data_IF_885422205542
#
_entry.id   IF_885422205542
#
_cell.length_a   1.000
_cell.length_b   1.000
_cell.length_c   1.000
_cell.angle_alpha   90.00
_cell.angle_beta   90.00
_cell.angle_gamma   90.00
#
_symmetry.space_group_name_H-M   'P 1'
#
loop_
_entity.id
_entity.type
_entity.pdbx_description
1 polymer ?
#
# COMPACT_ATOMS: atom_id res chain seq x y z
N UNK A 1 -9.48 -25.90 -10.41
CA UNK A 1 -10.18 -24.59 -11.46
C UNK A 1 -9.09 -23.13 -11.12
N UNK A 2 -8.31 -23.04 -10.89
CA UNK A 2 -7.41 -21.62 -10.82
C UNK A 2 -5.91 -21.49 -11.83
N UNK A 3 -5.89 -23.22 -12.36
CA UNK A 3 -4.83 -23.31 -13.38
C UNK A 3 -4.48 -22.86 -14.72
N UNK A 4 -6.25 -23.02 -15.19
CA UNK A 4 -6.60 -22.79 -16.78
C UNK A 4 -6.61 -20.64 -17.07
N UNK A 5 -6.46 -19.85 -16.06
CA UNK A 5 -6.69 -18.80 -16.08
C UNK A 5 -5.20 -18.22 -16.79
N UNK A 6 -3.88 -18.70 -16.21
CA UNK A 6 -2.64 -18.57 -16.20
C UNK A 6 -2.39 -18.64 -17.96
N UNK A 7 -3.30 -19.67 -18.81
CA UNK A 7 -2.91 -18.90 -19.92
C UNK A 7 -3.61 -18.29 -21.34
N UNK A 8 -4.50 -17.26 -20.45
CA UNK A 8 -4.97 -16.58 -21.41
C UNK A 8 -4.67 -15.01 -21.03
N UNK A 9 -3.53 -14.68 -19.88
CA UNK A 9 -3.12 -13.40 -19.72
C UNK A 9 -3.36 -12.28 -19.12
N UNK A 10 -5.03 -12.57 -18.52
CA UNK A 10 -5.40 -11.97 -17.87
C UNK A 10 -5.63 -11.42 -16.82
N UNK A 11 -5.79 -10.01 -16.40
CA UNK A 11 -5.82 -9.94 -14.77
C UNK A 11 -6.45 -10.93 -13.61
N UNK A 12 -6.07 -10.97 -12.37
CA UNK A 12 -6.74 -12.16 -11.95
C UNK A 12 -7.06 -11.26 -10.73
N UNK A 13 -8.80 -10.90 -11.08
CA UNK A 13 -9.39 -9.40 -10.79
C UNK A 13 -9.60 -9.85 -9.12
N UNK A 14 -9.77 -10.88 -8.78
CA UNK A 14 -10.03 -11.38 -7.41
C UNK A 14 -8.50 -10.89 -6.64
N UNK A 15 -7.33 -11.03 -7.11
CA UNK A 15 -5.96 -10.91 -6.83
C UNK A 15 -5.58 -9.23 -6.62
N UNK A 16 -6.27 -8.83 -7.83
CA UNK A 16 -5.99 -7.20 -7.61
C UNK A 16 -7.21 -6.69 -7.08
N UNK A 17 -8.39 -6.83 -6.94
CA UNK A 17 -9.15 -6.51 -5.85
C UNK A 17 -8.35 -6.00 -4.28
N UNK A 18 -8.07 -7.67 -3.71
CA UNK A 18 -6.90 -8.19 -2.58
C UNK A 18 -6.04 -6.80 -2.29
N UNK A 19 -4.88 -6.85 -3.60
CA UNK A 19 -4.22 -5.88 -3.17
C UNK A 19 -4.41 -4.71 -3.12
N UNK A 20 -5.45 -4.24 -3.29
CA UNK A 20 -6.55 -3.15 -4.01
C UNK A 20 -6.51 -2.66 -2.17
N UNK A 21 -7.47 -3.88 -1.45
CA UNK A 21 -7.64 -3.41 -0.29
C UNK A 21 -6.77 -3.25 0.78
N UNK A 22 -5.47 -4.11 0.57
CA UNK A 22 -4.70 -4.34 1.38
C UNK A 22 -3.13 -3.07 1.18
N UNK A 23 -3.65 -2.34 -0.19
CA UNK A 23 -3.04 -0.68 0.09
C UNK A 23 -3.82 0.30 0.77
N UNK A 24 -4.70 -0.01 0.13
CA UNK A 24 -5.65 1.07 1.62
C UNK A 24 -5.61 0.82 3.06
N UNK A 25 -5.35 0.10 3.45
CA UNK A 25 -5.43 -0.75 4.79
C UNK A 25 -3.93 -0.21 4.93
N UNK A 26 -2.45 -0.53 4.09
CA UNK A 26 -1.57 0.28 4.38
C UNK A 26 -0.90 1.81 5.02
N UNK A 27 -1.79 2.29 3.62
CA UNK A 27 -2.07 3.78 3.84
C UNK A 27 -2.86 4.37 5.18
N UNK A 28 -3.76 3.76 5.37
CA UNK A 28 -4.75 3.89 6.71
C UNK A 28 -3.60 4.14 7.81
N UNK A 29 -3.34 3.02 8.06
CA UNK A 29 -2.03 2.81 8.87
C UNK A 29 -0.55 3.83 8.98
N UNK A 30 -0.50 4.53 7.92
CA UNK A 30 0.66 5.14 7.89
C UNK A 30 0.18 6.36 8.33
N UNK A 31 -0.82 6.74 7.82
CA UNK A 31 -1.71 8.08 8.19
C UNK A 31 -2.05 7.85 9.70
N UNK A 32 -2.47 7.39 10.14
CA UNK A 32 -2.38 6.67 12.17
C UNK A 32 -1.26 7.22 12.31
N UNK A 33 -0.27 6.60 11.97
CA UNK A 33 1.08 6.90 12.96
C UNK A 33 1.86 8.34 12.61
N UNK A 34 1.16 8.87 11.39
CA UNK A 34 1.75 10.28 11.22
C UNK A 34 0.99 11.34 11.49
N UNK A 35 -0.94 10.81 12.32
CA UNK A 35 -1.12 11.62 12.83
C UNK A 35 -0.99 11.53 14.22
N UNK A 36 -0.35 10.57 14.69
CA UNK A 36 0.26 10.19 16.19
C UNK A 36 1.04 11.10 16.08
N UNK A 37 1.90 11.18 15.02
CA UNK A 37 3.31 12.46 15.49
C UNK A 37 2.71 13.72 15.34
N UNK A 38 1.59 14.20 15.14
CA UNK A 38 1.12 15.77 15.08
C UNK A 38 1.52 16.07 13.93
N UNK A 39 1.85 15.25 12.73
CA UNK A 39 2.09 15.95 11.44
C UNK A 39 1.03 16.40 10.24
N UNK A 40 1.14 17.67 9.62
CA UNK A 40 0.20 17.80 9.12
C UNK A 40 0.37 17.42 7.43
N UNK A 41 1.15 16.41 7.33
CA UNK A 41 1.43 15.44 5.66
C UNK A 41 2.64 14.71 5.88
N UNK A 42 2.35 14.08 4.49
CA UNK A 42 3.10 12.90 4.34
C UNK A 42 4.07 12.78 3.60
N UNK A 43 5.38 13.20 2.89
CA UNK A 43 5.92 13.26 1.95
C UNK A 43 6.79 12.02 0.89
N UNK A 44 6.84 11.76 -0.37
CA UNK A 44 8.21 10.94 -0.26
C UNK A 44 7.39 9.57 -0.12
N UNK A 45 5.93 9.65 -0.24
CA UNK A 45 5.09 8.17 -0.18
C UNK A 45 5.60 7.46 -1.27
N UNK A 46 6.00 6.46 -0.72
CA UNK A 46 6.40 4.72 -1.60
C UNK A 46 5.56 3.65 -0.97
N UNK A 47 5.38 2.83 -2.14
CA UNK A 47 4.58 1.41 -1.71
C UNK A 47 5.74 0.46 -2.10
N UNK A 48 5.78 -0.43 -1.52
CA UNK A 48 6.74 -2.07 -1.94
C UNK A 48 5.67 -3.27 -1.65
N UNK A 49 5.96 -4.70 -2.42
CA UNK A 49 5.02 -5.86 -1.66
C UNK A 49 6.72 -6.08 -2.37
N UNK A 50 6.61 -7.73 -1.47
CA UNK A 50 7.76 -8.43 -1.39
C UNK A 50 6.78 -10.12 -1.62
N UNK A 51 7.03 -10.98 -1.61
CA UNK A 51 6.28 -12.46 -1.38
C UNK A 51 7.01 -12.96 -0.06
N UNK A 52 6.11 -13.11 0.15
CA UNK A 52 6.34 -13.14 2.05
C UNK A 52 6.27 -14.90 2.42
N UNK A 53 5.11 -15.70 1.68
CA UNK A 53 5.36 -17.21 1.55
C UNK A 53 4.84 -17.38 0.10
N UNK A 54 4.28 -19.18 -0.26
CA UNK A 54 3.75 -19.48 -1.39
C UNK A 54 2.54 -18.61 -1.38
N UNK A 55 2.35 -18.09 -2.27
CA UNK A 55 0.77 -17.39 -2.58
C UNK A 55 0.16 -15.87 -1.31
N UNK A 56 1.18 -15.22 -0.95
CA UNK A 56 1.07 -14.36 0.17
C UNK A 56 1.81 -13.51 -0.03
N UNK A 57 1.70 -12.30 -0.40
CA UNK A 57 2.82 -11.13 -0.41
C UNK A 57 2.58 -10.06 0.72
N UNK A 58 3.47 -9.14 0.88
CA UNK A 58 3.30 -8.06 1.91
C UNK A 58 3.22 -6.79 0.74
N UNK A 59 2.38 -5.93 1.66
CA UNK A 59 2.50 -4.89 1.49
C UNK A 59 3.06 -3.33 2.45
N UNK A 60 3.99 -2.94 1.81
CA UNK A 60 4.92 -2.43 2.32
C UNK A 60 4.30 -0.55 2.09
N UNK A 61 3.59 0.32 3.47
CA UNK A 61 3.35 2.05 2.22
C UNK A 61 4.88 2.55 3.44
N UNK A 62 4.96 3.31 3.53
CA UNK A 62 5.85 4.36 3.67
C UNK A 62 5.76 5.60 3.40
N UNK A 63 6.60 7.04 4.49
CA UNK A 63 6.90 8.05 3.57
C UNK A 63 7.58 8.82 4.86
N UNK A 64 7.57 10.15 4.65
CA UNK A 64 8.26 11.18 5.53
C UNK A 64 6.79 12.00 6.22
N UNK A 65 6.94 12.38 7.00
CA UNK A 65 5.63 12.68 7.96
C UNK A 65 6.20 14.35 8.32
N UNK A 66 5.50 15.48 8.00
CA UNK A 66 6.21 16.66 7.95
C UNK A 66 5.49 17.71 8.79
N UNK A 67 5.62 18.53 9.29
CA UNK A 67 5.16 19.69 9.78
C UNK A 67 5.12 21.02 8.49
N UNK A 68 3.96 21.58 8.37
CA UNK A 68 4.38 22.82 7.45
C UNK A 68 4.08 24.26 7.87
N UNK A 69 5.06 25.04 7.54
CA UNK A 69 4.72 26.13 7.81
C UNK A 69 4.08 27.18 6.42
N UNK A 70 3.62 28.48 7.16
CA UNK A 70 3.24 29.27 6.21
C UNK A 70 4.52 29.83 5.46
N UNK A 71 4.66 29.45 4.08
CA UNK A 71 5.41 30.14 3.05
C UNK A 71 4.99 32.08 3.10
N UNK A 72 5.44 32.59 3.71
CA UNK A 72 5.10 34.56 3.52
C UNK A 72 5.66 34.70 1.81
#
# INVERSE_FOLDING_TARGET
MAQFRNIAGGEVHEYSKLLGESREQAIDRMIEEAEALGADGIIGVRFQTSMVMQGAAEMLCYGTAVKLEAAF
#
